data_IF_692832439852
#
_entry.id   IF_692832439852
#
_cell.length_a   1.000
_cell.length_b   1.000
_cell.length_c   1.000
_cell.angle_alpha   90.00
_cell.angle_beta   90.00
_cell.angle_gamma   90.00
#
_symmetry.space_group_name_H-M   'P 1'
#
loop_
_entity.id
_entity.type
_entity.pdbx_description
1 polymer ?
#
# COMPACT_ATOMS: atom_id res chain seq x y z
N UNK A 1 15.59 12.91 -27.95
CA UNK A 1 15.09 13.81 -25.96
C UNK A 1 15.56 14.89 -26.40
N UNK A 2 14.30 16.04 -25.82
CA UNK A 2 14.25 17.44 -26.17
C UNK A 2 15.25 18.20 -24.42
N UNK A 3 15.99 19.28 -25.63
CA UNK A 3 17.11 19.72 -23.81
C UNK A 3 15.97 20.16 -22.66
N UNK A 4 15.08 20.41 -23.13
CA UNK A 4 13.83 20.69 -21.75
C UNK A 4 13.41 19.75 -21.10
N UNK A 5 13.87 18.32 -21.29
CA UNK A 5 13.54 16.82 -20.61
C UNK A 5 14.45 16.61 -19.65
N UNK A 6 15.77 16.69 -20.83
CA UNK A 6 17.43 16.49 -19.44
C UNK A 6 17.51 17.33 -18.60
N UNK A 7 16.98 18.95 -18.89
CA UNK A 7 17.12 19.81 -18.05
C UNK A 7 15.99 19.37 -16.78
N UNK A 8 14.75 19.29 -17.11
CA UNK A 8 13.85 18.64 -16.30
C UNK A 8 14.22 17.51 -15.29
N UNK A 9 14.98 16.72 -16.15
CA UNK A 9 15.50 15.25 -14.79
C UNK A 9 16.85 15.38 -14.84
N UNK A 10 18.21 16.27 -14.61
CA UNK A 10 18.65 17.17 -13.85
C UNK A 10 18.44 17.50 -12.74
N UNK A 11 17.45 18.56 -12.82
CA UNK A 11 16.87 19.64 -11.51
C UNK A 11 16.62 18.58 -10.89
N UNK A 12 15.30 17.74 -11.49
CA UNK A 12 14.91 16.30 -10.37
C UNK A 12 15.64 15.42 -9.33
N UNK A 13 17.00 15.28 -10.31
CA UNK A 13 17.72 14.49 -9.42
C UNK A 13 19.10 15.24 -8.73
N UNK A 14 19.20 16.51 -9.37
CA UNK A 14 19.84 17.20 -8.29
C UNK A 14 18.77 17.60 -6.79
N UNK A 15 17.46 17.96 -6.86
CA UNK A 15 16.80 17.81 -5.88
C UNK A 15 16.69 16.29 -4.84
N UNK A 16 16.64 15.25 -6.12
CA UNK A 16 16.79 14.38 -4.97
C UNK A 16 18.49 13.80 -4.10
N UNK A 17 18.98 14.18 -5.28
CA UNK A 17 20.51 14.25 -4.03
C UNK A 17 20.68 15.07 -3.27
N UNK A 18 20.01 16.86 -2.99
CA UNK A 18 19.90 17.80 -1.66
C UNK A 18 19.02 16.85 -0.58
N UNK A 19 17.82 16.12 -1.30
CA UNK A 19 17.05 15.81 0.11
C UNK A 19 17.92 14.33 0.32
N UNK A 20 18.81 13.54 -0.24
CA UNK A 20 19.33 12.35 0.51
C UNK A 20 20.31 13.01 1.51
N UNK A 21 21.19 14.30 0.45
CA UNK A 21 21.99 14.77 1.74
C UNK A 21 21.78 15.19 3.08
N UNK A 22 20.39 16.11 2.90
CA UNK A 22 19.42 16.54 4.09
C UNK A 22 19.61 15.31 4.76
N UNK A 23 18.81 14.82 4.26
CA UNK A 23 18.82 13.22 5.29
C UNK A 23 19.81 12.45 5.49
N UNK A 24 21.01 12.57 5.17
CA UNK A 24 21.70 12.08 5.76
C UNK A 24 22.30 12.52 7.16
N UNK A 25 22.30 14.32 7.02
CA UNK A 25 22.25 14.88 7.72
C UNK A 25 21.70 14.99 9.48
N UNK A 26 20.19 14.56 8.82
CA UNK A 26 19.38 14.83 10.11
C UNK A 26 19.33 13.92 10.38
N UNK A 27 19.49 12.74 9.91
CA UNK A 27 19.23 11.22 10.65
C UNK A 27 20.60 11.12 11.90
N UNK A 28 21.56 11.93 12.00
CA UNK A 28 22.06 11.97 13.25
C UNK A 28 21.26 12.37 14.44
N UNK A 29 20.12 12.89 14.54
CA UNK A 29 18.84 12.91 16.01
C UNK A 29 18.04 11.71 15.57
N UNK A 30 18.04 11.13 16.61
CA UNK A 30 17.51 9.78 16.59
C UNK A 30 15.96 10.50 16.63
N UNK A 31 14.96 10.02 15.60
CA UNK A 31 13.86 10.50 16.07
C UNK A 31 13.57 9.25 17.19
N UNK A 32 12.45 10.18 18.25
CA UNK A 32 11.97 9.15 19.24
C UNK A 32 10.88 8.05 18.73
N UNK A 33 10.98 7.10 18.94
CA UNK A 33 9.82 5.75 18.41
C UNK A 33 8.93 5.92 18.78
N UNK A 34 7.97 6.07 18.00
CA UNK A 34 6.25 6.52 17.95
C UNK A 34 6.35 5.65 18.77
N UNK A 35 5.27 6.14 19.95
CA UNK A 35 4.09 5.84 20.39
C UNK A 35 3.62 4.80 19.97
N UNK A 36 3.24 3.78 20.83
CA UNK A 36 1.80 2.95 20.79
C UNK A 36 0.88 3.45 21.95
N UNK A 37 0.09 4.31 21.18
CA UNK A 37 -1.19 4.68 22.30
C UNK A 37 -1.77 3.06 22.77
N UNK A 38 -2.69 2.97 21.82
CA UNK A 38 -2.97 1.32 22.52
C UNK A 38 -2.59 -0.02 21.53
N UNK A 39 -2.82 -1.25 21.95
CA UNK A 39 -3.22 -1.82 21.07
C UNK A 39 -4.31 -2.98 21.62
N UNK A 40 -5.68 -2.96 20.89
CA UNK A 40 -6.90 -3.70 21.43
C UNK A 40 -6.72 -4.86 20.98
N UNK A 41 -7.85 -6.16 21.52
CA UNK A 41 -8.14 -7.19 20.49
C UNK A 41 -9.28 -6.50 20.13
N UNK A 42 -9.48 -7.48 19.26
CA UNK A 42 -11.06 -7.06 18.40
C UNK A 42 -11.60 -8.35 18.46
N UNK A 43 -13.05 -8.43 18.09
CA UNK A 43 -14.28 -9.38 18.14
C UNK A 43 -14.05 -10.52 17.60
N UNK A 44 -12.69 -10.59 16.76
CA UNK A 44 -12.63 -12.32 16.15
C UNK A 44 -11.48 -12.61 16.55
N UNK A 45 -11.15 -14.07 16.93
CA UNK A 45 -10.45 -14.82 17.96
C UNK A 45 -9.18 -14.97 15.95
N UNK A 46 -8.12 -15.00 16.38
CA UNK A 46 -6.75 -15.34 15.63
C UNK A 46 -7.24 -16.77 15.20
N UNK A 47 -7.04 -17.12 13.83
CA UNK A 47 -7.00 -18.34 13.29
C UNK A 47 -5.72 -18.43 12.88
N UNK A 48 -4.78 -19.72 13.09
CA UNK A 48 -3.61 -19.56 12.74
C UNK A 48 -3.54 -20.69 11.18
N UNK A 49 -4.86 -21.12 11.45
CA UNK A 49 -5.06 -21.69 9.56
C UNK A 49 -5.00 -20.67 8.40
N UNK A 50 -5.50 -19.52 8.98
CA UNK A 50 -5.33 -18.18 7.99
C UNK A 50 -3.98 -17.48 7.93
N UNK A 51 -3.88 -16.68 6.74
CA UNK A 51 -3.17 -15.71 6.09
C UNK A 51 -3.51 -14.71 7.24
N UNK A 52 -2.30 -14.11 7.88
CA UNK A 52 -2.21 -13.15 8.29
C UNK A 52 -2.10 -11.63 7.55
N UNK A 53 -3.40 -10.23 7.78
CA UNK A 53 -3.07 -9.16 7.16
C UNK A 53 -2.73 -8.00 8.14
N UNK A 54 -1.69 -7.13 7.91
CA UNK A 54 -1.30 -6.36 8.61
C UNK A 54 -1.33 -4.95 7.70
N UNK A 55 -2.65 -4.22 8.18
CA UNK A 55 -3.06 -3.16 7.47
C UNK A 55 -3.15 -1.74 7.68
N UNK A 56 -2.05 -0.78 7.46
CA UNK A 56 -1.76 0.39 7.98
C UNK A 56 -2.85 1.48 6.87
N UNK A 57 -3.43 2.23 7.93
CA UNK A 57 -4.37 3.51 7.70
C UNK A 57 -3.92 4.70 8.26
N UNK A 58 -4.30 6.01 7.40
CA UNK A 58 -3.98 7.54 7.97
C UNK A 58 -4.75 7.87 7.38
N UNK A 59 -5.55 8.72 8.36
CA UNK A 59 -6.44 9.81 7.97
C UNK A 59 -6.55 10.97 8.54
N UNK A 60 -6.18 12.11 8.50
CA UNK A 60 -5.74 13.67 8.73
C UNK A 60 -7.08 13.94 9.74
N UNK A 61 -8.29 13.83 9.37
CA UNK A 61 -9.18 14.45 10.41
C UNK A 61 -9.87 12.86 11.26
N UNK A 62 -8.60 12.02 11.50
CA UNK A 62 -9.05 10.80 12.29
C UNK A 62 -10.25 10.07 11.82
N UNK A 63 -10.77 10.30 10.94
CA UNK A 63 -11.75 9.34 10.31
C UNK A 63 -11.61 8.22 9.87
N UNK A 64 -12.18 6.46 9.83
CA UNK A 64 -12.19 5.63 9.45
C UNK A 64 -13.09 5.41 7.98
N UNK A 65 -12.38 5.73 7.20
CA UNK A 65 -13.59 6.02 5.84
C UNK A 65 -14.11 4.79 5.39
N UNK A 66 -15.39 4.78 4.38
CA UNK A 66 -16.39 3.85 4.16
C UNK A 66 -15.26 2.72 3.21
N UNK A 67 -14.55 3.37 1.96
CA UNK A 67 -13.43 2.23 1.71
C UNK A 67 -12.77 1.71 2.30
N UNK A 68 -12.15 1.91 3.47
CA UNK A 68 -11.39 1.43 4.29
C UNK A 68 -11.81 0.19 5.01
N UNK A 69 -13.50 0.43 5.68
CA UNK A 69 -14.53 -0.77 6.53
C UNK A 69 -14.58 -1.37 4.89
N UNK A 70 -14.44 -1.44 3.92
CA UNK A 70 -15.20 -1.91 2.57
C UNK A 70 -14.00 -3.18 2.06
N UNK A 71 -12.70 -2.50 2.00
CA UNK A 71 -11.41 -3.14 2.33
C UNK A 71 -11.56 -4.17 3.29
N UNK A 72 -11.37 -3.83 4.52
CA UNK A 72 -11.06 -4.75 5.62
C UNK A 72 -12.27 -5.63 5.82
N UNK A 73 -13.14 -5.74 5.46
CA UNK A 73 -14.63 -6.47 4.92
C UNK A 73 -14.22 -7.40 3.72
N UNK A 74 -13.48 -6.91 2.37
CA UNK A 74 -12.88 -7.82 1.66
C UNK A 74 -12.06 -8.66 2.45
N UNK A 75 -10.96 -8.02 2.79
CA UNK A 75 -9.91 -8.80 3.31
C UNK A 75 -10.38 -10.39 4.53
N UNK A 76 -11.17 -9.58 5.33
CA UNK A 76 -11.78 -10.64 6.40
C UNK A 76 -12.35 -12.16 5.02
N UNK A 77 -13.27 -11.11 4.22
CA UNK A 77 -14.29 -12.57 3.28
C UNK A 77 -13.11 -13.20 2.14
N UNK A 78 -12.21 -12.95 2.13
CA UNK A 78 -11.13 -14.04 1.42
C UNK A 78 -10.40 -14.63 2.18
N UNK A 79 -10.55 -14.43 3.47
CA UNK A 79 -10.29 -15.43 4.46
C UNK A 79 -8.63 -15.02 5.19
N UNK A 80 -8.65 -13.60 5.12
CA UNK A 80 -7.80 -13.59 6.29
C UNK A 80 -8.01 -12.80 7.95
N UNK A 81 -6.77 -13.08 8.44
CA UNK A 81 -6.88 -12.72 9.83
C UNK A 81 -6.54 -11.15 9.56
N UNK A 82 -7.23 -10.03 10.52
CA UNK A 82 -6.39 -8.39 9.56
C UNK A 82 -6.62 -7.93 11.42
N UNK A 83 -4.96 -7.44 11.48
CA UNK A 83 -4.76 -6.18 12.44
C UNK A 83 -4.83 -4.92 11.55
N UNK A 84 -5.42 -4.30 12.61
CA UNK A 84 -5.60 -2.79 11.97
C UNK A 84 -4.43 -1.87 12.66
N UNK A 85 -3.86 -1.04 11.81
CA UNK A 85 -2.81 -0.35 12.47
C UNK A 85 -3.32 1.32 12.16
N UNK A 86 -3.73 2.43 12.81
CA UNK A 86 -3.90 3.36 12.50
C UNK A 86 -2.28 4.08 13.24
N UNK A 87 -2.81 5.18 12.35
CA UNK A 87 -1.81 6.20 12.66
C UNK A 87 -2.27 7.73 12.53
N UNK A 88 -3.72 7.67 12.59
CA UNK A 88 -4.92 9.31 12.85
C UNK A 88 -4.71 9.24 13.88
N UNK A 89 -5.06 10.29 14.63
CA UNK A 89 -4.45 10.90 16.15
C UNK A 89 -5.37 10.34 16.76
N UNK A 90 -6.59 9.88 16.68
CA UNK A 90 -7.56 8.91 17.82
C UNK A 90 -8.42 7.99 16.57
N UNK A 91 -9.25 7.24 17.03
CA UNK A 91 -10.18 6.72 16.44
C UNK A 91 -11.31 6.46 17.29
N UNK A 92 -12.40 7.25 16.72
CA UNK A 92 -13.80 7.07 17.67
C UNK A 92 -14.03 5.64 18.46
N UNK A 93 -15.25 5.87 19.37
CA UNK A 93 -15.56 4.41 20.45
C UNK A 93 -16.33 3.73 19.08
N UNK A 94 -17.45 4.82 18.52
CA UNK A 94 -17.60 4.22 17.17
C UNK A 94 -17.05 2.97 16.05
N UNK A 95 -15.98 3.59 16.00
CA UNK A 95 -14.91 3.24 14.77
C UNK A 95 -14.61 2.09 15.02
N UNK A 96 -14.16 2.29 16.42
CA UNK A 96 -13.38 0.97 17.09
C UNK A 96 -14.39 -0.23 17.50
N UNK A 97 -16.05 0.37 17.57
CA UNK A 97 -16.64 -0.72 18.09
C UNK A 97 -16.88 -1.50 16.44
N UNK A 98 -16.71 -0.98 15.35
CA UNK A 98 -17.05 -1.57 14.08
C UNK A 98 -15.73 -2.18 13.38
N UNK A 99 -14.60 -1.51 13.55
CA UNK A 99 -13.30 -2.46 13.48
C UNK A 99 -13.32 -3.52 13.98
N UNK A 100 -13.64 -3.62 15.43
CA UNK A 100 -13.62 -5.10 16.06
C UNK A 100 -14.69 -5.88 15.14
N UNK A 101 -15.60 -5.87 14.26
CA UNK A 101 -16.02 -7.00 13.96
C UNK A 101 -15.26 -7.26 12.19
N UNK A 102 -14.34 -6.47 12.08
CA UNK A 102 -13.79 -6.87 11.05
C UNK A 102 -12.18 -7.51 11.03
N UNK A 103 -11.75 -7.18 12.44
CA UNK A 103 -10.14 -7.35 12.96
C UNK A 103 -10.07 -8.65 14.51
N UNK A 104 -8.97 -8.66 14.58
CA UNK A 104 -8.71 -9.81 15.46
C UNK A 104 -7.70 -8.77 16.40
N UNK A 105 -7.23 -7.64 16.13
CA UNK A 105 -6.51 -6.43 16.63
C UNK A 105 -6.25 -5.37 16.01
N UNK A 106 -6.50 -4.42 16.56
CA UNK A 106 -6.43 -2.53 16.63
C UNK A 106 -5.15 -2.13 17.16
N UNK A 107 -4.67 -1.32 16.51
CA UNK A 107 -3.43 -0.69 16.99
C UNK A 107 -3.53 0.71 16.66
N UNK A 108 -3.49 1.69 17.69
CA UNK A 108 -3.34 2.81 17.37
C UNK A 108 -2.12 3.43 17.38
N UNK A 109 -1.10 4.84 17.14
CA UNK A 109 0.12 4.41 17.14
C UNK A 109 0.35 5.98 16.63
N UNK A 110 1.40 6.57 16.57
CA UNK A 110 1.82 7.90 16.30
C UNK A 110 2.51 8.17 15.01
N UNK A 111 1.81 9.35 14.36
CA UNK A 111 2.48 8.88 12.31
C UNK A 111 3.78 9.34 12.45
N UNK A 112 4.51 8.40 12.08
CA UNK A 112 5.59 8.79 11.94
C UNK A 112 5.97 7.70 11.82
N UNK A 113 6.93 7.70 10.66
CA UNK A 113 7.72 6.80 10.00
C UNK A 113 6.87 5.84 8.87
N UNK A 114 5.84 6.43 8.10
CA UNK A 114 5.00 5.59 7.58
C UNK A 114 4.19 4.17 7.18
N UNK A 115 3.92 3.47 6.19
CA UNK A 115 3.86 2.56 6.57
C UNK A 115 4.74 1.59 6.77
N UNK A 116 5.44 1.59 6.35
CA UNK A 116 6.62 0.28 7.12
C UNK A 116 7.33 0.44 8.44
N UNK A 117 6.86 1.46 9.21
CA UNK A 117 7.02 1.27 10.51
C UNK A 117 5.41 1.45 11.09
N UNK A 118 4.60 1.30 10.33
CA UNK A 118 3.47 0.85 10.85
C UNK A 118 3.57 -0.24 10.71
N UNK A 119 3.88 -1.30 9.97
CA UNK A 119 3.96 -2.93 10.08
C UNK A 119 4.79 -3.29 11.23
N UNK A 120 6.00 -2.49 10.80
CA UNK A 120 6.92 -3.20 12.33
C UNK A 120 6.38 -3.28 13.27
N UNK A 121 5.30 -2.01 13.64
CA UNK A 121 4.81 -1.91 14.99
C UNK A 121 3.56 -2.81 14.82
N UNK A 122 2.92 -2.97 13.51
CA UNK A 122 2.18 -4.51 14.05
C UNK A 122 2.70 -5.66 14.22
N UNK A 123 4.07 -5.63 13.47
CA UNK A 123 4.71 -7.28 14.19
C UNK A 123 5.62 -7.31 15.46
N UNK A 124 5.71 -6.10 15.93
CA UNK A 124 5.83 -6.06 17.49
C UNK A 124 4.68 -6.33 18.46
N UNK A 125 3.44 -5.95 18.20
CA UNK A 125 2.47 -6.33 18.68
C UNK A 125 1.65 -6.91 18.93
N UNK A 126 1.92 -7.93 17.68
CA UNK A 126 1.37 -8.98 17.33
C UNK A 126 2.65 -10.19 16.53
N UNK A 127 3.28 -10.48 17.93
CA UNK A 127 4.43 -11.60 17.40
C UNK A 127 3.77 -13.04 17.14
N UNK A 128 2.91 -12.99 17.28
CA UNK A 128 1.99 -14.76 16.64
C UNK A 128 1.98 -15.01 14.84
N UNK A 129 2.20 -13.52 14.25
CA UNK A 129 2.52 -13.32 13.10
C UNK A 129 2.68 -14.68 12.26
N UNK A 130 3.70 -14.98 12.85
CA UNK A 130 4.67 -16.28 12.53
C UNK A 130 4.17 -17.14 12.55
N UNK A 131 2.86 -17.28 13.26
CA UNK A 131 2.14 -19.08 13.10
C UNK A 131 1.16 -19.10 12.15
N UNK A 132 0.68 -18.07 11.52
CA UNK A 132 0.22 -18.27 10.41
C UNK A 132 0.60 -18.51 8.93
N UNK A 133 0.58 -19.28 7.94
CA UNK A 133 0.68 -19.72 6.80
C UNK A 133 1.17 -18.93 6.07
N UNK A 134 0.94 -17.64 6.19
CA UNK A 134 1.44 -16.05 5.15
C UNK A 134 1.10 -14.49 5.72
N UNK A 135 1.48 -14.19 5.22
CA UNK A 135 1.61 -12.39 5.98
C UNK A 135 1.54 -11.58 4.76
N UNK A 136 0.08 -10.88 4.86
CA UNK A 136 -0.12 -9.30 4.02
C UNK A 136 0.21 -8.34 4.86
N UNK A 137 1.55 -7.74 4.03
CA UNK A 137 1.40 -5.84 4.42
C UNK A 137 0.60 -5.42 2.89
N UNK A 138 -0.41 -4.23 3.49
CA UNK A 138 -1.41 -3.95 2.87
C UNK A 138 -1.66 -2.23 3.94
N UNK A 139 -1.70 -1.58 2.76
CA UNK A 139 -2.38 -0.17 3.51
C UNK A 139 -3.92 0.39 2.28
N UNK A 140 -4.15 1.79 2.94
CA UNK A 140 -5.29 1.77 2.48
C UNK A 140 -5.05 3.63 1.17
N UNK A 141 -3.70 3.14 0.69
CA UNK A 141 -3.45 4.20 -0.48
C UNK A 141 -3.94 3.89 -1.75
N UNK A 142 -4.26 2.23 -1.80
CA UNK A 142 -5.46 2.25 -3.06
C UNK A 142 -7.20 2.03 -2.76
N UNK A 143 -8.02 2.13 -3.41
CA UNK A 143 -9.41 2.00 -3.51
C UNK A 143 -9.49 0.72 -3.97
N UNK A 144 -10.48 0.11 -3.42
CA UNK A 144 -10.94 -1.64 -3.65
C UNK A 144 -11.54 -2.55 -2.86
N UNK A 145 -11.48 -3.44 -3.23
CA UNK A 145 -11.39 -4.41 -4.30
C UNK A 145 -12.41 -3.72 -4.95
N UNK A 146 -12.38 -3.84 -6.83
CA UNK A 146 -13.13 -2.84 -7.45
C UNK A 146 -13.57 -4.43 -7.83
N UNK A 147 -13.27 -5.39 -8.00
CA UNK A 147 -13.83 -6.88 -8.46
C UNK A 147 -13.74 -7.78 -7.41
N UNK A 148 -14.27 -8.99 -8.04
CA UNK A 148 -14.54 -10.37 -6.92
C UNK A 148 -13.20 -10.49 -6.22
N UNK A 149 -12.54 -10.45 -5.12
CA UNK A 149 -11.63 -10.77 -4.57
C UNK A 149 -11.58 -12.14 -3.63
N UNK A 150 -12.36 -12.81 -4.04
CA UNK A 150 -12.69 -14.10 -2.98
C UNK A 150 -11.91 -15.15 -3.21
N UNK A 151 -11.11 -15.02 -4.50
CA UNK A 151 -9.89 -16.09 -5.16
C UNK A 151 -8.17 -15.67 -4.38
N UNK A 152 -8.38 -14.33 -4.30
CA UNK A 152 -6.59 -13.92 -4.24
C UNK A 152 -5.76 -14.46 -2.98
N UNK A 153 -6.57 -15.23 -2.05
CA UNK A 153 -5.20 -16.35 -1.28
C UNK A 153 -5.11 -17.10 -2.22
N UNK A 154 -5.73 -17.92 -3.11
CA UNK A 154 -5.74 -18.97 -3.90
C UNK A 154 -4.99 -18.71 -5.15
N UNK A 155 -4.88 -17.05 -5.71
CA UNK A 155 -3.71 -17.17 -6.60
C UNK A 155 -2.34 -16.71 -5.95
N UNK A 156 -1.99 -16.04 -4.43
CA UNK A 156 -1.39 -15.77 -3.99
C UNK A 156 -0.32 -16.92 -3.65
N UNK A 157 -0.83 -17.96 -2.81
CA UNK A 157 -0.70 -19.29 -2.91
C UNK A 157 -0.34 -20.33 -4.18
N UNK A 158 -0.77 -20.38 -4.83
CA UNK A 158 -0.68 -21.02 -6.48
C UNK A 158 0.38 -19.80 -7.36
N UNK A 159 0.82 -19.12 -7.26
CA UNK A 159 1.82 -18.18 -7.74
C UNK A 159 3.06 -18.74 -7.29
N UNK A 160 3.82 -19.29 -7.79
CA UNK A 160 5.56 -19.43 -8.03
C UNK A 160 6.79 -18.41 -7.72
N UNK A 161 5.84 -17.95 -7.04
CA UNK A 161 7.01 -17.05 -5.88
C UNK A 161 6.66 -16.95 -4.66
N UNK A 162 7.82 -16.57 -3.53
CA UNK A 162 7.69 -16.55 -2.05
C UNK A 162 7.05 -15.10 -1.73
N UNK A 163 7.14 -14.25 -2.70
CA UNK A 163 6.82 -12.92 -2.15
C UNK A 163 5.77 -12.25 -3.08
N UNK A 164 4.30 -11.99 -2.82
CA UNK A 164 3.86 -12.03 -4.67
C UNK A 164 3.36 -10.26 -4.07
N UNK A 165 3.52 -9.23 -5.06
CA UNK A 165 3.20 -8.19 -4.77
C UNK A 165 2.09 -7.93 -6.05
N UNK A 166 1.24 -7.04 -6.07
CA UNK A 166 -0.05 -6.92 -7.16
C UNK A 166 0.54 -6.13 -8.30
N UNK A 167 1.69 -5.22 -8.15
CA UNK A 167 2.21 -4.34 -9.27
C UNK A 167 3.90 -4.61 -8.65
N UNK A 168 4.87 -4.44 -9.74
CA UNK A 168 5.74 -3.54 -9.63
C UNK A 168 5.77 -2.94 -10.43
N UNK A 169 7.34 -2.00 -9.91
CA UNK A 169 7.99 -1.06 -10.31
C UNK A 169 9.54 -0.93 -10.75
N UNK A 170 10.04 -0.40 -11.36
CA UNK A 170 10.99 -0.03 -12.33
C UNK A 170 12.31 0.84 -11.76
N UNK A 171 11.20 2.07 -11.04
CA UNK A 171 12.05 3.26 -10.52
C UNK A 171 12.90 3.13 -9.15
N UNK A 172 14.17 3.28 -9.94
CA UNK A 172 15.53 2.77 -8.48
C UNK A 172 16.09 1.72 -8.65
N UNK A 173 15.39 0.88 -8.62
CA UNK A 173 15.18 -0.77 -8.66
C UNK A 173 13.73 -1.50 -8.65
N UNK A 174 14.17 -2.31 -9.85
CA UNK A 174 12.79 -3.63 -10.03
C UNK A 174 12.62 -4.16 -8.93
N UNK A 175 11.20 -3.46 -8.26
CA UNK A 175 10.00 -3.75 -7.16
C UNK A 175 9.31 -4.19 -7.00
N UNK A 176 8.41 -4.26 -5.91
CA UNK A 176 6.97 -4.82 -5.92
C UNK A 176 6.74 -3.54 -4.99
N UNK A 177 5.40 -2.69 -5.63
CA UNK A 177 5.15 -2.01 -4.92
C UNK A 177 4.26 -2.50 -3.64
N UNK A 178 4.69 -1.50 -2.63
CA UNK A 178 4.46 -1.95 -1.32
C UNK A 178 2.74 -1.91 -0.68
N UNK A 179 1.92 -1.49 -1.48
CA UNK A 179 0.37 -0.97 -1.08
C UNK A 179 -0.49 -2.21 -1.21
N UNK A 180 0.31 -3.65 -1.63
CA UNK A 180 0.28 -4.52 -1.32
C UNK A 180 1.70 -6.36 -1.29
N UNK A 181 1.73 -6.40 -0.50
CA UNK A 181 3.01 -7.77 -0.37
C UNK A 181 2.70 -8.74 0.62
N UNK A 182 2.52 -9.86 -0.11
CA UNK A 182 2.69 -10.89 0.13
C UNK A 182 3.48 -12.01 0.33
N UNK A 183 3.64 -12.05 1.30
CA UNK A 183 4.91 -13.31 1.81
C UNK A 183 4.90 -14.32 2.68
N UNK A 184 5.22 -15.54 1.86
CA UNK A 184 4.52 -16.99 2.35
C UNK A 184 5.44 -16.99 3.75
N UNK A 185 5.11 -18.22 4.41
CA UNK A 185 5.80 -18.66 5.55
C UNK A 185 7.17 -18.81 5.86
N UNK A 186 7.74 -19.61 4.55
CA UNK A 186 9.48 -19.56 4.50
C UNK A 186 9.85 -18.10 4.92
N UNK A 187 9.23 -16.56 3.95
CA UNK A 187 9.87 -15.63 4.15
C UNK A 187 9.73 -14.88 5.29
N UNK A 188 8.17 -14.94 6.25
CA UNK A 188 8.47 -14.06 7.50
C UNK A 188 8.87 -14.87 8.52
N UNK A 189 9.59 -16.15 7.93
CA UNK A 189 10.10 -17.02 9.31
C UNK A 189 12.07 -16.50 9.50
N UNK A 190 12.38 -16.04 7.53
CA UNK A 190 13.61 -15.81 7.73
C UNK A 190 14.38 -14.74 8.50
N UNK A 191 15.32 -14.89 8.71
CA UNK A 191 16.57 -13.67 9.48
C UNK A 191 16.29 -12.34 8.21
N UNK A 192 16.32 -12.75 6.97
CA UNK A 192 16.17 -11.29 6.05
C UNK A 192 14.87 -10.82 6.50
N UNK A 193 13.99 -11.88 6.49
CA UNK A 193 13.05 -10.20 7.05
C UNK A 193 12.99 -9.82 8.02
N UNK A 194 13.00 -10.50 9.32
CA UNK A 194 13.09 -10.52 10.48
C UNK A 194 14.36 -9.07 10.67
N UNK A 195 15.32 -9.05 10.18
CA UNK A 195 16.29 -8.15 10.04
C UNK A 195 16.24 -7.13 9.43
N UNK A 196 15.70 -7.00 8.05
CA UNK A 196 14.74 -6.16 7.64
C UNK A 196 13.87 -5.28 8.42
N UNK A 197 12.87 -5.52 8.79
CA UNK A 197 12.21 -4.89 9.81
C UNK A 197 12.56 -4.31 11.22
N UNK A 198 14.06 -5.07 11.80
CA UNK A 198 14.87 -4.42 12.63
C UNK A 198 14.98 -3.46 12.09
N UNK A 199 15.43 -3.17 11.08
CA UNK A 199 16.22 -1.85 10.78
C UNK A 199 15.60 -1.07 10.15
N UNK A 200 14.06 -0.85 10.35
CA UNK A 200 13.40 -0.27 9.79
C UNK A 200 13.17 1.66 10.95
N UNK A 201 13.60 2.51 10.15
CA UNK A 201 13.05 3.35 12.06
C UNK A 201 12.75 4.95 10.74
N UNK A 202 11.85 5.32 11.79
CA UNK A 202 11.53 6.88 11.06
C UNK A 202 12.16 7.24 10.15
N UNK A 203 11.74 7.92 9.27
CA UNK A 203 12.17 8.47 8.09
C UNK A 203 11.14 9.27 7.62
N UNK A 204 11.63 10.74 7.68
CA UNK A 204 10.78 11.94 7.47
C UNK A 204 10.06 12.00 5.80
N UNK A 205 10.90 11.59 4.97
CA UNK A 205 10.32 11.98 3.53
C UNK A 205 9.95 10.65 2.75
N UNK A 206 8.64 10.72 1.98
CA UNK A 206 8.09 9.98 1.14
C UNK A 206 8.97 9.22 -0.10
N UNK A 207 9.96 9.83 -0.50
CA UNK A 207 10.76 9.39 -1.51
C UNK A 207 12.14 8.58 -0.84
N UNK A 208 12.12 9.31 0.11
CA UNK A 208 13.72 7.84 0.80
C UNK A 208 12.70 6.52 1.71
N UNK A 209 11.60 6.78 1.71
CA UNK A 209 10.98 5.66 2.43
C UNK A 209 10.64 4.40 1.05
N UNK A 210 10.17 4.95 0.03
CA UNK A 210 10.10 4.33 -1.39
C UNK A 210 11.90 3.39 -1.47
N UNK A 211 12.65 4.40 -1.87
CA UNK A 211 14.13 3.83 -2.09
C UNK A 211 14.74 2.82 -0.62
N UNK A 212 14.19 3.40 0.43
CA UNK A 212 15.24 2.24 1.11
C UNK A 212 14.23 1.43 1.44
N UNK A 213 13.09 1.68 1.95
CA UNK A 213 12.11 0.75 2.28
C UNK A 213 11.32 -0.17 1.57
N UNK A 214 10.48 0.75 0.09
CA UNK A 214 9.86 -0.65 -0.72
C UNK A 214 11.01 -1.03 -1.68
N UNK A 215 11.93 -0.15 -2.80
CA UNK A 215 12.76 -1.09 -3.79
C UNK A 215 13.84 -1.77 -2.61
N UNK A 216 14.27 -1.37 -1.17
CA UNK A 216 15.07 -2.06 -0.26
C UNK A 216 14.74 -3.52 0.23
N UNK A 217 13.35 -3.88 0.38
CA UNK A 217 12.75 -4.77 0.94
C UNK A 217 12.97 -5.98 -0.60
N UNK A 218 12.48 -5.27 -1.75
CA UNK A 218 12.27 -6.55 -2.89
C UNK A 218 14.13 -6.69 -2.70
N UNK A 219 15.06 -5.66 -3.06
CA UNK A 219 16.07 -6.21 -3.11
C UNK A 219 16.86 -6.79 -2.23
N UNK A 220 16.59 -6.41 -0.96
CA UNK A 220 17.09 -7.56 0.24
C UNK A 220 16.63 -8.84 0.15
N UNK A 221 15.37 -9.18 0.18
CA UNK A 221 14.73 -10.33 0.21
C UNK A 221 14.90 -11.30 -1.31
N UNK A 222 14.79 -10.64 -2.25
CA UNK A 222 15.20 -11.18 -3.46
C UNK A 222 16.59 -11.87 -3.86
N UNK A 223 17.27 -11.59 -2.58
CA UNK A 223 18.76 -11.95 -3.00
C UNK A 223 18.45 -13.69 -3.04
N UNK A 224 17.06 -14.07 -1.78
CA UNK A 224 17.13 -15.31 -1.61
C UNK A 224 15.56 -16.39 -2.04
N UNK A 225 14.57 -15.18 -2.06
CA UNK A 225 13.17 -15.67 -2.34
C UNK A 225 13.16 -15.06 -3.61
N UNK A 226 12.14 -15.93 -4.60
CA UNK A 226 11.30 -14.99 -5.98
C UNK A 226 10.54 -14.15 -5.18
N UNK A 227 10.48 -13.02 -6.38
CA UNK A 227 9.50 -12.25 -5.95
C UNK A 227 8.58 -12.39 -7.51
N UNK A 228 7.42 -11.75 -7.72
CA UNK A 228 6.42 -11.70 -8.13
C UNK A 228 5.29 -10.73 -8.29
N UNK A 229 5.08 -10.41 -9.16
CA UNK A 229 3.75 -9.71 -9.65
C UNK A 229 2.36 -10.11 -10.12
N UNK A 230 1.25 -10.39 -9.55
CA UNK A 230 0.14 -10.74 -9.99
C UNK A 230 -0.29 -10.29 -11.88
N UNK A 231 0.45 -8.80 -11.81
CA UNK A 231 0.07 -7.63 -12.85
C UNK A 231 1.68 -6.87 -13.21
N UNK A 232 2.36 -8.26 -13.32
CA UNK A 232 3.97 -7.35 -13.93
C UNK A 232 3.53 -5.99 -14.74
N UNK A 233 4.53 -4.61 -14.80
CA UNK A 233 4.32 -3.88 -15.80
C UNK A 233 4.86 -4.56 -17.31
N UNK A 234 5.16 -5.02 -17.18
CA UNK A 234 5.91 -6.36 -18.93
C UNK A 234 4.55 -6.84 -19.54
N UNK A 235 3.84 -7.76 -18.96
CA UNK A 235 2.47 -8.10 -18.40
C UNK A 235 1.56 -7.00 -19.08
N UNK A 236 1.34 -5.98 -18.23
CA UNK A 236 0.29 -4.93 -18.74
C UNK A 236 0.91 -4.12 -19.92
N UNK A 237 2.20 -3.82 -20.17
CA UNK A 237 2.50 -3.16 -21.45
C UNK A 237 2.37 -3.80 -22.44
N UNK A 238 2.29 -5.55 -22.66
CA UNK A 238 1.72 -6.39 -23.78
C UNK A 238 0.58 -6.13 -24.41
N UNK A 239 0.06 -5.56 -23.58
CA UNK A 239 -1.64 -5.17 -24.20
C UNK A 239 -1.51 -4.32 -24.31
N UNK A 240 -1.07 -3.31 -24.39
CA UNK A 240 -0.82 -1.90 -25.09
C UNK A 240 -0.12 -1.92 -26.74
N UNK A 241 -0.66 -1.51 -27.32
CA UNK A 241 0.13 -1.07 -28.97
C UNK A 241 1.44 -0.89 -28.77
N UNK A 242 2.40 -1.04 -29.40
CA UNK A 242 3.83 -0.35 -29.24
C UNK A 242 4.26 0.67 -29.37
N UNK A 243 3.44 1.55 -30.20
CA UNK A 243 3.09 3.19 -30.68
C UNK A 243 2.38 3.98 -29.20
N UNK A 244 1.55 2.85 -28.79
CA UNK A 244 0.92 3.99 -27.44
C UNK A 244 1.38 3.71 -25.93
N UNK A 245 2.89 2.79 -26.10
CA UNK A 245 3.42 2.58 -24.98
C UNK A 245 4.30 3.29 -24.62
N UNK A 246 4.24 3.96 -22.87
CA UNK A 246 5.09 5.24 -22.22
C UNK A 246 6.54 5.19 -22.96
N UNK A 247 6.90 6.27 -23.20
CA UNK A 247 8.35 6.31 -23.68
C UNK A 247 9.70 6.59 -22.05
N UNK A 248 8.70 6.51 -21.24
CA UNK A 248 9.57 7.10 -19.72
C UNK A 248 8.77 6.19 -19.10
N UNK A 249 9.90 6.00 -17.75
CA UNK A 249 9.56 5.24 -16.94
C UNK A 249 7.93 5.96 -15.95
N UNK A 250 7.22 4.91 -15.74
CA UNK A 250 5.96 5.26 -15.26
C UNK A 250 5.95 4.29 -13.94
N UNK A 251 4.43 5.10 -13.25
CA UNK A 251 4.49 3.98 -12.18
C UNK A 251 2.76 3.92 -12.57
N UNK A 252 3.21 2.21 -13.23
CA UNK A 252 1.69 1.22 -13.54
C UNK A 252 0.27 1.76 -13.07
N UNK A 253 -0.09 1.87 -11.44
CA UNK A 253 -0.89 1.92 -10.98
C UNK A 253 -1.58 3.15 -11.12
N UNK A 254 -1.07 4.37 -11.60
CA UNK A 254 -1.02 5.78 -11.97
C UNK A 254 -1.14 5.69 -13.38
N UNK A 255 -0.06 5.25 -14.27
CA UNK A 255 -0.63 5.66 -15.69
C UNK A 255 -1.29 5.00 -16.48
N UNK A 256 -0.93 3.35 -15.80
CA UNK A 256 -1.52 2.46 -16.31
C UNK A 256 -3.10 1.70 -15.81
N UNK A 257 -3.67 2.80 -15.02
CA UNK A 257 -4.87 2.46 -14.08
C UNK A 257 -6.17 1.90 -15.12
N UNK A 258 -6.47 2.81 -16.11
CA UNK A 258 -7.33 1.88 -17.24
C UNK A 258 -7.03 1.07 -17.94
N UNK A 259 -6.30 0.37 -18.53
CA UNK A 259 -5.69 -0.53 -19.03
C UNK A 259 -5.44 -1.81 -17.75
N UNK A 260 -5.00 -1.84 -16.64
CA UNK A 260 -4.92 -2.95 -15.79
C UNK A 260 -6.75 -2.96 -15.47
N UNK A 261 -7.76 -1.87 -15.40
CA UNK A 261 -8.76 -2.50 -15.33
C UNK A 261 -10.08 -3.21 -16.02
N UNK A 262 -9.21 -2.35 -17.19
CA UNK A 262 -10.05 -3.34 -18.80
C UNK A 262 -9.60 -4.62 -19.21
N UNK A 263 -8.25 -4.68 -19.14
CA UNK A 263 -7.93 -5.95 -19.44
C UNK A 263 -7.91 -7.07 -18.58
N UNK A 264 -7.62 -6.36 -17.34
CA UNK A 264 -7.03 -7.17 -15.86
C UNK A 264 -7.82 -7.64 -15.11
N UNK A 265 -8.89 -6.60 -14.93
CA UNK A 265 -10.14 -6.27 -13.97
C UNK A 265 -9.53 -6.42 -12.13
N UNK A 266 -8.05 -5.25 -12.43
CA UNK A 266 -7.51 -5.23 -11.65
C UNK A 266 -8.43 -4.48 -10.45
N UNK A 267 -7.91 -5.38 -9.40
CA UNK A 267 -8.73 -4.75 -7.76
C UNK A 267 -8.30 -3.79 -7.66
N UNK A 268 -7.57 -2.86 -8.17
CA UNK A 268 -7.16 -1.62 -6.85
C UNK A 268 -7.32 -0.59 -7.75
N UNK A 269 -7.51 0.63 -7.49
CA UNK A 269 -7.32 2.24 -8.01
C UNK A 269 -6.58 3.05 -7.10
N UNK A 270 -5.30 2.97 -7.48
CA UNK A 270 -4.48 4.66 -6.99
C UNK A 270 -5.45 5.32 -6.32
N UNK A 271 -5.60 6.16 -4.94
CA UNK A 271 -5.98 6.91 -4.57
C UNK A 271 -5.52 8.21 -5.28
N UNK A 272 -4.31 8.48 -5.11
CA UNK A 272 -3.44 9.23 -5.79
C UNK A 272 -4.17 10.20 -7.60
N UNK A 273 -4.21 9.31 -8.13
CA UNK A 273 -4.89 9.42 -9.34
C UNK A 273 -6.00 10.53 -8.91
N UNK A 274 -6.68 10.50 -8.39
CA UNK A 274 -8.01 11.52 -7.84
C UNK A 274 -7.62 12.18 -6.97
N UNK A 275 -6.51 12.09 -6.31
CA UNK A 275 -5.97 13.43 -5.47
C UNK A 275 -5.47 14.32 -6.06
N UNK A 276 -5.17 14.33 -7.31
CA UNK A 276 -4.12 14.86 -8.41
C UNK A 276 -4.81 15.14 -9.86
N UNK A 277 -6.41 14.59 -9.49
CA UNK A 277 -7.13 15.27 -10.61
C UNK A 277 -6.65 14.70 -11.47
N UNK A 278 -5.84 14.10 -12.26
CA UNK A 278 -5.39 13.67 -13.60
C UNK A 278 -6.81 13.02 -14.19
N UNK A 279 -7.44 12.24 -13.29
CA UNK A 279 -8.94 11.32 -13.63
C UNK A 279 -10.27 12.48 -13.48
N UNK A 280 -11.40 12.44 -13.77
CA UNK A 280 -12.65 12.64 -13.06
C UNK A 280 -12.97 11.01 -12.41
N UNK A 281 -13.97 11.44 -11.40
CA UNK A 281 -14.60 10.40 -11.00
C UNK A 281 -15.32 9.45 -11.68
N UNK A 282 -16.02 10.83 -12.82
CA UNK A 282 -17.00 10.04 -14.04
C UNK A 282 -16.92 8.90 -14.86
N UNK A 283 -15.05 9.59 -15.02
CA UNK A 283 -14.23 8.70 -15.92
C UNK A 283 -14.16 7.35 -15.13
N UNK A 284 -13.29 7.48 -13.96
CA UNK A 284 -13.25 6.17 -13.32
C UNK A 284 -14.71 5.73 -13.04
N UNK A 285 -15.58 6.14 -12.84
CA UNK A 285 -17.30 5.36 -12.30
C UNK A 285 -17.70 4.44 -14.28
N UNK A 286 -17.67 5.53 -14.81
CA UNK A 286 -17.93 4.69 -16.13
C UNK A 286 -16.98 3.70 -16.93
N UNK A 287 -15.66 3.75 -16.42
CA UNK A 287 -14.64 2.44 -16.68
C UNK A 287 -14.90 1.44 -15.86
N UNK A 288 -15.65 1.79 -14.69
CA UNK A 288 -15.59 0.59 -13.68
C UNK A 288 -17.03 -0.51 -14.44
N UNK A 289 -18.19 0.46 -14.41
CA UNK A 289 -19.05 0.33 -15.24
C UNK A 289 -19.19 -1.09 -16.24
N UNK A 290 -18.83 -0.12 -17.33
CA UNK A 290 -18.62 -0.88 -18.64
C UNK A 290 -17.67 -2.49 -18.50
N UNK A 291 -16.68 -2.56 -17.28
CA UNK A 291 -16.35 -3.57 -16.71
C UNK A 291 -16.18 -4.64 -15.91
N UNK A 292 -18.01 -4.18 -15.66
CA UNK A 292 -19.05 -5.27 -15.09
C UNK A 292 -18.09 -5.29 -13.28
N UNK A 293 -17.85 -4.24 -12.87
CA UNK A 293 -17.41 -3.61 -11.52
C UNK A 293 -18.69 -3.56 -10.68
N UNK A 294 -18.76 -4.19 -9.57
CA UNK A 294 -19.92 -3.87 -8.29
C UNK A 294 -19.07 -3.35 -6.86
N UNK A 295 -18.56 -2.47 -7.60
CA UNK A 295 -17.90 -1.30 -6.43
C UNK A 295 -18.74 -0.59 -6.51
N UNK A 296 -19.42 0.04 -5.16
CA UNK A 296 -20.21 1.04 -4.73
C UNK A 296 -18.98 2.61 -4.90
N UNK A 297 -19.19 2.93 -5.82
CA UNK A 297 -18.70 4.15 -6.25
C UNK A 297 -19.09 5.42 -5.66
N UNK A 298 -19.67 5.52 -5.17
CA UNK A 298 -20.90 6.49 -3.89
C UNK A 298 -19.68 6.69 -2.73
N UNK A 299 -19.06 5.51 -2.84
CA UNK A 299 -17.94 5.67 -1.55
C UNK A 299 -17.20 6.42 -2.17
N UNK A 300 -16.73 6.57 -2.73
CA UNK A 300 -15.61 7.41 -3.38
C UNK A 300 -16.16 8.85 -3.40
N UNK A 301 -17.35 9.01 -3.41
CA UNK A 301 -17.74 10.51 -3.63
C UNK A 301 -17.30 11.87 -2.53
N UNK A 302 -17.98 10.81 -1.30
CA UNK A 302 -17.45 11.68 -0.24
C UNK A 302 -16.06 11.59 0.17
N UNK A 303 -15.15 11.30 -0.36
CA UNK A 303 -13.88 11.35 -0.44
C UNK A 303 -13.23 11.88 -1.50
N UNK A 304 -13.84 12.35 -2.31
CA UNK A 304 -13.08 13.24 -3.29
C UNK A 304 -14.11 14.87 -2.92
N UNK A 305 -15.03 15.08 -2.30
CA UNK A 305 -15.63 15.85 -2.32
C UNK A 305 -14.32 16.62 -0.88
N UNK A 306 -14.60 16.04 -0.08
CA UNK A 306 -13.58 16.13 1.29
C UNK A 306 -12.48 16.74 0.67
N UNK A 307 -11.08 16.36 -0.25
CA UNK A 307 -10.31 16.39 -0.62
C UNK A 307 -10.50 17.74 -1.16
N UNK A 308 -11.46 17.65 -1.98
CA UNK A 308 -11.91 18.89 -2.98
C UNK A 308 -12.31 21.00 -1.90
N UNK A 309 -12.30 20.50 -0.35
CA UNK A 309 -12.65 21.59 0.36
C UNK A 309 -11.29 21.76 1.10
N UNK A 310 -10.52 20.74 1.57
CA UNK A 310 -9.05 21.05 2.13
C UNK A 310 -8.08 21.51 1.02
N UNK A 311 -8.24 21.21 -0.02
CA UNK A 311 -7.27 22.25 -1.67
C UNK A 311 -7.70 23.53 -0.98
N UNK A 312 -8.92 23.79 -1.17
CA UNK A 312 -9.67 24.98 -1.27
C UNK A 312 -9.08 26.34 0.96
N UNK A 313 -8.94 25.49 1.37
CA UNK A 313 -8.72 26.01 2.71
C UNK A 313 -6.83 26.05 2.76
N UNK A 314 -6.04 25.38 2.54
CA UNK A 314 -4.75 25.54 1.96
C UNK A 314 -4.67 26.67 1.10
N UNK A 315 -5.05 27.03 0.90
CA UNK A 315 -4.67 28.26 -0.35
C UNK A 315 -5.27 29.69 0.19
N UNK A 316 -5.41 29.77 1.45
CA UNK A 316 -5.59 30.98 2.26
C UNK A 316 -4.47 31.73 3.30
#
# INVERSE_FOLDING_TARGET
MSVKWAIKTIIRDLQYLCNLSLYALTQQKASAKPQVRYSKEGALAPNHAKPICLFCSYDNESIVRQNVYYYLKQLALAGFDVVFISSSDTISDADLQKLAGYCIRIISRENKGYDFYGWKTGLEQYPQYHAHPGLLLANDSVLGPLFDFSDIITRLENCNADIVGMTDNFRFYPHLQSYFLYCKKPVILSEEFIGFFDQVKVVGFKIAIVRKYEAGFSRLLGKRFRLAALYSLERVLDQIPYRERPKEWIDPTFRLWKPLITEFKFPFLKKSILTRREVSMQEVAAVLAENGSTFDVGMLVDWVAEIALESRVGSR
#
